data_IF_589009208593
#
_entry.id   IF_589009208593
#
_cell.length_a   1.000
_cell.length_b   1.000
_cell.length_c   1.000
_cell.angle_alpha   90.00
_cell.angle_beta   90.00
_cell.angle_gamma   90.00
#
_symmetry.space_group_name_H-M   'P 1'
#
loop_
_entity.id
_entity.type
_entity.pdbx_description
1 polymer ?
#
# COMPACT_ATOMS: atom_id res chain seq x y z
N UNK A 1 -12.90 27.45 -27.68
CA UNK A 1 -11.75 26.07 -27.84
C UNK A 1 -13.37 25.40 -27.16
N UNK A 2 -13.74 24.12 -27.65
CA UNK A 2 -14.71 23.02 -26.79
C UNK A 2 -14.13 22.76 -25.64
N UNK A 3 -13.98 22.59 -24.59
CA UNK A 3 -13.87 22.04 -23.70
C UNK A 3 -14.40 20.45 -23.65
N UNK A 4 -13.38 19.15 -23.40
CA UNK A 4 -13.80 17.95 -23.36
C UNK A 4 -13.91 17.80 -21.55
N UNK A 5 -14.49 16.40 -21.39
CA UNK A 5 -14.59 16.28 -19.88
C UNK A 5 -13.19 15.68 -19.60
N UNK A 6 -12.49 15.21 -20.32
CA UNK A 6 -10.93 14.73 -20.13
C UNK A 6 -9.96 15.85 -19.78
N UNK A 7 -10.37 16.99 -20.36
CA UNK A 7 -9.70 18.20 -20.18
C UNK A 7 -9.81 18.63 -18.15
N UNK A 8 -11.11 17.98 -18.02
CA UNK A 8 -11.62 18.34 -16.18
C UNK A 8 -10.47 16.97 -15.32
N UNK A 9 -9.94 16.32 -15.94
CA UNK A 9 -9.61 15.10 -15.10
C UNK A 9 -9.60 15.74 -13.73
N UNK A 10 -9.12 16.68 -12.93
CA UNK A 10 -8.47 16.87 -11.87
C UNK A 10 -9.81 17.20 -10.64
N UNK A 11 -10.82 17.84 -11.76
CA UNK A 11 -12.29 18.08 -11.23
C UNK A 11 -13.00 16.86 -10.30
N UNK A 12 -12.62 15.62 -11.04
CA UNK A 12 -13.16 14.39 -10.84
C UNK A 12 -12.36 13.87 -9.79
N UNK A 13 -11.20 14.09 -9.19
CA UNK A 13 -10.56 13.65 -7.92
C UNK A 13 -10.92 13.63 -6.91
N UNK A 14 -12.26 14.27 -6.46
CA UNK A 14 -13.24 14.07 -5.12
C UNK A 14 -12.24 15.26 -4.11
N UNK A 15 -11.25 15.95 -4.84
CA UNK A 15 -10.54 16.82 -3.44
C UNK A 15 -11.49 18.38 -3.30
N UNK A 16 -11.59 19.04 -4.11
CA UNK A 16 -13.57 20.06 -3.78
C UNK A 16 -14.77 19.82 -4.40
N UNK A 17 -15.24 19.71 -2.97
CA UNK A 17 -16.99 18.73 -3.35
C UNK A 17 -17.82 19.81 -4.70
N UNK A 18 -17.87 18.67 -5.30
CA UNK A 18 -19.49 19.32 -6.58
C UNK A 18 -20.23 19.56 -5.72
N UNK A 19 -21.08 20.35 -6.52
CA UNK A 19 -22.60 21.02 -6.55
C UNK A 19 -23.53 20.44 -7.63
N UNK A 20 -24.96 20.22 -7.50
CA UNK A 20 -25.69 19.82 -8.05
C UNK A 20 -26.83 20.22 -7.88
N UNK A 21 -27.22 21.32 -8.86
CA UNK A 21 -28.55 22.19 -9.13
C UNK A 21 -29.61 21.45 -9.54
N UNK A 22 -30.96 21.00 -9.20
CA UNK A 22 -31.96 20.35 -9.50
C UNK A 22 -32.95 21.67 -9.48
N UNK A 23 -34.56 21.26 -10.27
CA UNK A 23 -35.32 21.78 -10.38
C UNK A 23 -36.95 20.66 -9.87
N UNK A 24 -37.48 20.89 -9.07
CA UNK A 24 -38.73 20.10 -9.61
C UNK A 24 -40.64 20.73 -10.02
N UNK A 25 -40.82 20.05 -10.18
CA UNK A 25 -41.89 20.18 -11.41
C UNK A 25 -42.64 21.79 -11.50
N UNK A 26 -42.67 22.10 -9.86
CA UNK A 26 -43.08 23.63 -9.87
C UNK A 26 -42.07 24.69 -9.83
N UNK A 27 -40.71 24.03 -10.62
CA UNK A 27 -39.65 25.13 -10.69
C UNK A 27 -39.14 25.72 -9.75
N UNK A 28 -39.39 25.22 -8.44
CA UNK A 28 -38.53 25.31 -7.11
C UNK A 28 -37.24 24.32 -7.15
N UNK A 29 -36.27 25.86 -6.89
CA UNK A 29 -34.53 24.99 -7.22
C UNK A 29 -34.15 24.42 -6.15
N UNK A 30 -33.02 23.18 -6.14
CA UNK A 30 -32.09 22.43 -5.02
C UNK A 30 -31.13 22.56 -5.58
N UNK A 31 -30.57 22.46 -4.58
CA UNK A 31 -29.13 22.43 -4.72
C UNK A 31 -28.66 21.68 -3.29
N UNK A 32 -27.43 20.84 -4.04
CA UNK A 32 -26.66 19.57 -3.05
C UNK A 32 -25.44 19.90 -3.34
N UNK A 33 -24.94 19.14 -1.99
CA UNK A 33 -22.89 19.24 -2.46
C UNK A 33 -23.03 17.47 -2.59
N UNK A 34 -22.54 17.33 -3.49
CA UNK A 34 -21.59 15.89 -3.94
C UNK A 34 -20.34 15.63 -3.36
N UNK A 35 -20.18 14.21 -2.74
CA UNK A 35 -19.06 14.03 -2.37
C UNK A 35 -17.88 13.22 -3.27
N UNK A 36 -18.63 12.61 -4.47
CA UNK A 36 -18.29 12.51 -5.58
C UNK A 36 -18.80 12.86 -6.60
N UNK A 37 -17.64 13.31 -7.71
CA UNK A 37 -18.18 13.19 -9.30
C UNK A 37 -17.31 12.26 -10.08
N UNK A 38 -17.54 11.34 -10.90
CA UNK A 38 -16.66 10.61 -11.25
C UNK A 38 -17.04 10.82 -12.92
N UNK A 39 -15.43 10.65 -13.51
CA UNK A 39 -15.64 10.41 -15.01
C UNK A 39 -15.74 9.06 -15.75
N UNK A 40 -16.94 8.82 -16.73
CA UNK A 40 -17.61 7.84 -17.30
C UNK A 40 -17.11 7.18 -18.22
N UNK A 41 -17.03 8.22 -18.99
CA UNK A 41 -16.51 8.14 -20.10
C UNK A 41 -16.39 10.20 -21.14
N UNK A 42 -16.47 10.10 -22.34
CA UNK A 42 -16.39 11.46 -22.71
C UNK A 42 -17.29 12.12 -22.79
N UNK A 43 -18.78 11.49 -22.74
CA UNK A 43 -19.83 12.06 -22.84
C UNK A 43 -20.36 11.49 -21.70
N UNK A 44 -20.43 10.67 -20.21
CA UNK A 44 -20.92 10.53 -18.99
C UNK A 44 -20.32 11.07 -17.94
N UNK A 45 -20.96 11.24 -16.66
CA UNK A 45 -20.56 11.45 -15.85
C UNK A 45 -21.21 10.70 -14.44
N UNK A 46 -20.62 10.04 -13.52
CA UNK A 46 -21.22 9.26 -12.65
C UNK A 46 -21.18 10.29 -11.12
N UNK A 47 -22.28 10.50 -10.68
CA UNK A 47 -22.30 11.20 -9.04
C UNK A 47 -23.20 10.05 -8.16
N UNK A 48 -22.06 10.32 -7.08
CA UNK A 48 -22.19 9.43 -5.52
C UNK A 48 -23.93 9.83 -5.13
N UNK A 49 -24.71 8.75 -4.94
CA UNK A 49 -26.13 9.11 -4.21
C UNK A 49 -25.93 8.66 -2.61
N UNK A 50 -25.91 9.36 -1.51
CA UNK A 50 -25.57 9.28 0.00
C UNK A 50 -27.06 9.09 0.49
N UNK A 51 -27.82 10.81 0.20
CA UNK A 51 -28.86 11.41 1.32
C UNK A 51 -29.29 11.97 0.28
N UNK A 52 -29.57 11.61 -1.22
CA UNK A 52 -30.34 12.64 -1.96
C UNK A 52 -32.03 12.29 -2.04
N UNK A 53 -32.63 12.45 -0.93
CA UNK A 53 -34.07 12.56 -1.11
C UNK A 53 -34.70 13.07 -2.01
N UNK A 54 -34.13 14.55 -1.34
CA UNK A 54 -34.84 15.72 -2.60
C UNK A 54 -34.27 15.43 -4.33
N UNK A 55 -32.97 15.45 -4.26
CA UNK A 55 -32.30 15.39 -5.57
C UNK A 55 -32.69 14.53 -6.18
N UNK A 56 -32.87 13.21 -6.18
CA UNK A 56 -33.20 12.00 -6.53
C UNK A 56 -35.21 12.24 -7.07
N UNK A 57 -35.52 12.66 -6.50
CA UNK A 57 -37.05 13.09 -6.98
C UNK A 57 -36.94 14.05 -8.02
N UNK A 58 -36.18 15.20 -7.70
CA UNK A 58 -36.40 16.25 -9.14
C UNK A 58 -35.99 15.18 -10.01
N UNK A 59 -34.61 15.02 -10.73
CA UNK A 59 -34.01 14.33 -11.61
C UNK A 59 -35.07 13.24 -12.03
N UNK A 60 -36.26 12.22 -11.34
CA UNK A 60 -37.28 11.53 -12.04
C UNK A 60 -38.24 12.06 -12.55
N UNK A 61 -38.40 13.28 -11.78
CA UNK A 61 -39.51 14.39 -12.52
C UNK A 61 -38.93 14.90 -13.64
N UNK A 62 -38.18 15.73 -13.61
CA UNK A 62 -37.04 16.31 -14.34
C UNK A 62 -35.24 16.18 -14.63
N UNK A 63 -34.97 15.44 -15.39
CA UNK A 63 -33.92 15.05 -15.93
C UNK A 63 -32.37 16.23 -15.57
N UNK A 64 -33.03 17.28 -16.18
CA UNK A 64 -32.42 17.98 -16.22
C UNK A 64 -31.42 18.73 -15.51
N UNK A 65 -30.61 18.84 -15.05
CA UNK A 65 -29.86 19.31 -14.14
C UNK A 65 -28.54 19.77 -14.18
N UNK A 66 -27.47 20.79 -13.21
CA UNK A 66 -26.69 21.76 -13.40
C UNK A 66 -25.56 21.47 -12.89
N UNK A 67 -24.35 20.83 -12.91
CA UNK A 67 -22.97 20.32 -11.91
C UNK A 67 -21.88 21.05 -12.26
N UNK A 68 -21.91 21.70 -11.15
CA UNK A 68 -20.93 22.75 -10.81
C UNK A 68 -19.24 21.59 -10.59
N UNK A 69 -18.54 22.05 -11.05
CA UNK A 69 -17.18 21.24 -10.84
C UNK A 69 -16.00 22.67 -10.82
N UNK A 70 -14.94 22.20 -9.77
CA UNK A 70 -14.16 22.88 -9.41
C UNK A 70 -12.52 22.16 -9.29
N UNK A 71 -11.56 22.60 -10.68
CA UNK A 71 -10.36 22.31 -10.46
C UNK A 71 -9.17 22.59 -9.24
N UNK A 72 -8.79 21.46 -8.73
CA UNK A 72 -8.50 21.78 -6.98
C UNK A 72 -6.58 22.03 -7.21
N UNK A 73 -6.65 22.32 -9.10
CA UNK A 73 -5.11 22.83 -9.14
C UNK A 73 -4.73 24.38 -9.38
N UNK A 74 -6.13 24.61 -9.93
CA UNK A 74 -6.05 26.32 -9.79
C UNK A 74 -6.99 27.36 -9.78
N UNK A 75 -8.36 26.49 -9.17
CA UNK A 75 -9.70 27.12 -8.28
C UNK A 75 -10.54 27.02 -10.38
N UNK A 76 -10.16 26.87 -11.09
CA UNK A 76 -11.09 26.70 -12.10
C UNK A 76 -12.38 26.53 -12.16
N UNK A 77 -13.19 27.21 -12.90
CA UNK A 77 -14.99 26.32 -12.04
C UNK A 77 -15.49 26.16 -13.04
N UNK A 78 -16.11 25.20 -13.60
CA UNK A 78 -17.04 24.47 -14.75
C UNK A 78 -18.14 24.22 -14.32
N UNK A 79 -19.51 24.51 -15.03
CA UNK A 79 -20.52 24.15 -15.16
C UNK A 79 -20.57 22.80 -16.31
N UNK A 80 -21.49 21.77 -16.11
CA UNK A 80 -21.77 20.79 -16.84
C UNK A 80 -23.28 20.80 -16.56
N UNK A 81 -23.76 21.27 -17.96
CA UNK A 81 -25.52 20.74 -18.60
C UNK A 81 -25.96 19.45 -18.60
N UNK A 82 -26.02 18.71 -17.19
CA UNK A 82 -26.34 17.22 -17.42
C UNK A 82 -27.86 16.67 -17.35
N UNK A 83 -28.17 15.74 -18.09
CA UNK A 83 -29.55 14.79 -18.10
C UNK A 83 -28.76 13.18 -17.47
N UNK A 84 -30.17 13.53 -16.38
CA UNK A 84 -30.40 12.28 -15.51
C UNK A 84 -30.34 10.99 -16.93
N UNK A 85 -29.85 10.00 -16.25
CA UNK A 85 -30.14 8.89 -17.65
C UNK A 85 -30.52 7.28 -16.24
N UNK A 86 -29.92 7.21 -15.18
CA UNK A 86 -30.15 5.81 -14.72
C UNK A 86 -29.40 6.00 -13.16
N UNK A 87 -29.83 5.21 -12.32
CA UNK A 87 -28.95 4.93 -10.69
C UNK A 87 -29.01 3.00 -10.70
N UNK A 88 -27.57 3.28 -10.79
CA UNK A 88 -26.74 2.08 -10.81
C UNK A 88 -27.15 1.80 -8.93
N UNK A 89 -27.85 0.68 -8.28
CA UNK A 89 -27.31 0.38 -7.56
C UNK A 89 -25.94 -1.20 -6.83
N UNK A 90 -25.24 -1.67 -8.13
CA UNK A 90 -24.96 -2.85 -8.44
C UNK A 90 -23.85 -2.63 -9.58
N UNK A 91 -22.84 -3.58 -9.45
CA UNK A 91 -21.66 -3.26 -10.92
C UNK A 91 -20.33 -3.00 -10.88
N UNK A 92 -19.29 -2.94 -11.43
CA UNK A 92 -18.06 -2.42 -11.52
C UNK A 92 -17.95 -0.85 -11.04
N UNK A 93 -18.79 -0.05 -11.67
CA UNK A 93 -18.80 1.60 -11.20
C UNK A 93 -19.22 1.89 -9.64
N UNK A 94 -20.08 0.86 -9.11
CA UNK A 94 -20.91 1.09 -8.05
C UNK A 94 -19.82 0.59 -7.22
N UNK A 95 -19.34 -0.50 -7.06
CA UNK A 95 -18.48 -1.25 -6.52
C UNK A 95 -16.92 -0.26 -6.32
N UNK A 96 -16.19 0.21 -7.31
CA UNK A 96 -15.77 1.30 -7.24
C UNK A 96 -15.81 2.40 -6.36
N UNK A 97 -16.76 3.18 -6.60
CA UNK A 97 -17.16 4.36 -6.11
C UNK A 97 -17.45 4.14 -4.30
N UNK A 98 -18.05 2.98 -4.05
CA UNK A 98 -18.00 2.68 -2.26
C UNK A 98 -17.00 2.23 -1.92
N UNK A 99 -16.01 1.58 -2.96
CA UNK A 99 -14.55 1.03 -2.43
C UNK A 99 -13.94 2.67 -2.15
N UNK A 100 -13.56 3.96 -2.98
CA UNK A 100 -13.22 4.78 -2.62
C UNK A 100 -14.06 5.47 -0.89
N UNK A 101 -15.22 5.31 -1.68
CA UNK A 101 -15.85 5.96 -0.35
C UNK A 101 -15.73 5.40 1.16
N UNK A 102 -15.45 4.30 0.99
CA UNK A 102 -15.02 3.22 2.47
C UNK A 102 -13.97 3.80 2.73
N UNK A 103 -12.94 4.05 2.47
CA UNK A 103 -11.70 3.75 2.28
C UNK A 103 -11.47 5.71 2.79
N UNK A 104 -12.03 6.88 2.59
CA UNK A 104 -11.84 7.70 2.41
C UNK A 104 -12.67 7.97 4.11
N UNK A 105 -14.22 7.59 4.34
CA UNK A 105 -14.64 7.26 5.52
C UNK A 105 -14.15 6.91 6.48
N UNK A 106 -13.39 5.74 6.72
CA UNK A 106 -12.76 4.74 7.81
C UNK A 106 -11.69 5.20 8.13
N UNK A 107 -11.23 6.10 7.34
CA UNK A 107 -9.59 6.99 7.83
C UNK A 107 -10.07 8.57 8.94
N UNK A 108 -11.50 8.48 8.67
CA UNK A 108 -12.20 9.42 9.28
C UNK A 108 -13.13 9.18 11.08
N UNK A 109 -13.40 7.92 10.66
CA UNK A 109 -14.00 7.09 11.85
C UNK A 109 -15.05 7.12 11.77
N UNK A 110 -15.82 7.71 10.22
CA UNK A 110 -16.94 7.50 10.83
C UNK A 110 -17.62 6.50 9.15
N UNK A 111 -16.83 5.57 8.77
CA UNK A 111 -17.02 4.55 7.77
C UNK A 111 -18.73 3.89 8.02
N UNK A 112 -19.04 3.86 9.30
CA UNK A 112 -20.87 2.92 9.30
C UNK A 112 -21.57 4.07 8.55
N UNK A 113 -21.86 5.67 8.96
CA UNK A 113 -22.62 6.70 8.47
C UNK A 113 -22.54 6.95 7.25
N UNK A 114 -21.51 6.49 6.02
CA UNK A 114 -21.37 7.22 4.77
C UNK A 114 -21.55 5.74 4.28
N UNK A 115 -22.39 5.20 3.61
CA UNK A 115 -22.99 4.26 3.01
C UNK A 115 -23.68 4.60 1.52
N UNK A 116 -22.50 4.51 0.07
CA UNK A 116 -23.20 4.74 -1.30
C UNK A 116 -24.63 3.64 -1.30
N UNK A 117 -25.67 4.28 -1.67
CA UNK A 117 -27.01 3.75 -1.63
C UNK A 117 -27.34 3.79 -3.71
N UNK A 118 -26.60 4.48 -4.16
CA UNK A 118 -26.74 3.95 -5.74
C UNK A 118 -25.82 5.76 -6.54
N UNK A 119 -25.21 5.37 -7.70
CA UNK A 119 -24.61 6.04 -8.40
C UNK A 119 -25.79 6.43 -9.62
N UNK A 120 -25.85 7.64 -9.50
CA UNK A 120 -26.58 8.43 -10.76
C UNK A 120 -25.66 9.11 -11.92
N UNK A 121 -26.14 8.40 -13.04
CA UNK A 121 -25.32 8.61 -14.18
C UNK A 121 -25.82 9.57 -14.97
N UNK A 122 -25.66 10.67 -15.81
CA UNK A 122 -25.65 11.80 -16.23
C UNK A 122 -24.64 11.88 -17.51
N UNK A 123 -25.75 12.06 -18.80
CA UNK A 123 -24.91 12.71 -19.86
C UNK A 123 -25.27 14.14 -19.68
N UNK A 124 -23.69 14.20 -20.28
CA UNK A 124 -23.34 16.04 -20.42
C UNK A 124 -23.35 16.14 -21.83
N UNK A 125 -24.21 17.57 -21.88
CA UNK A 125 -24.85 18.00 -22.70
C UNK A 125 -24.14 19.25 -23.23
N UNK A 126 -23.40 19.81 -22.20
CA UNK A 126 -22.57 20.97 -22.64
C UNK A 126 -21.81 21.29 -21.21
N UNK A 127 -20.54 21.84 -21.68
CA UNK A 127 -19.58 22.10 -20.67
C UNK A 127 -19.17 24.02 -20.81
N UNK A 128 -18.86 24.42 -19.44
CA UNK A 128 -18.75 26.23 -19.53
C UNK A 128 -17.76 26.69 -18.49
N UNK A 129 -17.31 26.83 -18.92
CA UNK A 129 -16.03 27.85 -18.48
C UNK A 129 -16.82 28.72 -17.33
N UNK A 130 -16.56 28.49 -15.72
CA UNK A 130 -17.27 29.70 -14.61
C UNK A 130 -16.37 30.88 -15.26
N UNK A 131 -16.35 32.52 -15.27
CA UNK A 131 -15.84 33.33 -15.21
C UNK A 131 -15.11 33.38 -13.56
N UNK A 132 -13.71 33.42 -13.38
CA UNK A 132 -13.09 33.44 -12.49
C UNK A 132 -12.52 34.79 -11.99
N UNK A 133 -13.24 35.49 -10.80
CA UNK A 133 -12.30 36.66 -10.36
C UNK A 133 -10.87 36.89 -10.05
N UNK A 134 -10.04 35.67 -10.14
CA UNK A 134 -8.76 34.57 -9.60
C UNK A 134 -8.20 34.18 -10.74
N UNK A 135 -6.87 35.06 -11.19
CA UNK A 135 -6.45 34.35 -12.31
C UNK A 135 -5.75 32.70 -11.79
N UNK A 136 -6.07 32.35 -13.11
CA UNK A 136 -5.86 31.03 -13.38
C UNK A 136 -3.85 30.68 -13.33
N UNK A 137 -3.93 29.89 -11.77
CA UNK A 137 -2.29 29.58 -11.95
C UNK A 137 -2.20 28.36 -13.06
N UNK A 138 -0.90 28.56 -14.12
CA UNK A 138 -0.51 27.97 -15.10
C UNK A 138 0.23 26.58 -14.24
N UNK A 139 -0.85 25.63 -14.27
CA UNK A 139 0.00 24.01 -13.54
C UNK A 139 0.19 23.70 -15.21
N UNK A 140 1.93 23.13 -14.94
CA UNK A 140 2.38 22.75 -15.74
C UNK A 140 1.66 21.26 -16.25
N UNK A 141 1.36 20.89 -17.12
CA UNK A 141 0.96 19.43 -17.90
C UNK A 141 2.28 18.59 -17.92
N UNK A 142 1.93 17.70 -17.17
CA UNK A 142 2.93 16.44 -17.55
C UNK A 142 2.55 15.62 -18.77
N UNK A 143 4.05 15.57 -19.74
CA UNK A 143 4.12 15.38 -21.08
C UNK A 143 3.15 13.58 -21.01
N UNK A 144 1.74 13.61 -21.90
CA UNK A 144 0.94 12.32 -21.69
C UNK A 144 2.49 10.85 -22.25
N UNK A 145 2.32 9.89 -21.58
CA UNK A 145 3.15 8.37 -21.88
C UNK A 145 4.29 8.41 -20.48
N UNK A 146 4.75 10.05 -20.13
CA UNK A 146 5.97 9.82 -18.92
C UNK A 146 5.79 8.48 -18.12
N UNK A 147 4.32 8.46 -17.91
CA UNK A 147 4.14 7.29 -16.66
C UNK A 147 4.55 5.90 -17.06
N UNK A 148 4.21 5.33 -18.15
CA UNK A 148 3.82 4.53 -19.35
C UNK A 148 5.63 3.96 -19.22
N UNK A 149 6.48 4.94 -19.45
CA UNK A 149 8.04 4.77 -19.65
C UNK A 149 8.49 4.23 -18.62
N UNK A 150 8.11 5.28 -17.40
CA UNK A 150 8.32 5.21 -16.32
C UNK A 150 8.15 3.65 -15.82
N UNK A 151 6.75 3.19 -15.78
CA UNK A 151 6.27 2.35 -15.74
C UNK A 151 7.09 0.95 -16.16
N UNK A 152 7.54 0.83 -17.21
CA UNK A 152 8.11 -0.19 -18.56
C UNK A 152 10.00 0.06 -17.51
N UNK A 153 10.13 0.98 -17.25
CA UNK A 153 11.74 1.12 -17.13
C UNK A 153 11.83 0.24 -15.44
N UNK A 154 10.76 0.72 -14.45
CA UNK A 154 10.79 -0.51 -13.54
C UNK A 154 10.79 -1.87 -13.88
N UNK A 155 9.43 -2.06 -14.77
CA UNK A 155 9.12 -3.66 -14.62
C UNK A 155 10.37 -4.68 -15.66
N UNK A 156 11.11 -3.31 -16.27
CA UNK A 156 12.49 -3.95 -16.78
C UNK A 156 13.43 -4.85 -15.64
N UNK A 157 13.82 -3.78 -14.42
CA UNK A 157 14.06 -4.38 -13.45
C UNK A 157 13.80 -5.08 -12.86
N UNK A 158 12.64 -5.02 -12.48
CA UNK A 158 11.80 -6.28 -11.84
C UNK A 158 12.52 -7.65 -12.38
N UNK A 159 12.25 -7.37 -13.70
CA UNK A 159 12.41 -9.05 -14.60
C UNK A 159 14.18 -9.50 -14.80
N UNK A 160 14.89 -8.33 -14.13
CA UNK A 160 16.08 -8.80 -13.83
C UNK A 160 16.65 -9.66 -12.53
N UNK A 161 15.63 -9.07 -11.87
CA UNK A 161 15.98 -9.52 -10.41
C UNK A 161 15.15 -11.45 -10.24
N UNK A 162 16.49 -11.69 -9.56
CA UNK A 162 16.48 -13.16 -9.24
C UNK A 162 15.89 -13.70 -7.96
N UNK A 163 15.32 -12.84 -6.85
CA UNK A 163 14.98 -13.23 -5.49
C UNK A 163 14.05 -12.11 -4.59
N UNK A 164 13.43 -12.34 -3.70
CA UNK A 164 12.23 -11.28 -3.18
C UNK A 164 12.79 -10.18 -2.76
N UNK A 165 14.25 -10.62 -2.24
CA UNK A 165 15.02 -9.07 -1.92
C UNK A 165 15.57 -7.99 -2.74
N UNK A 166 15.82 -8.57 -4.02
CA UNK A 166 16.56 -7.76 -5.56
C UNK A 166 14.91 -7.49 -5.67
N UNK A 167 13.63 -7.93 -5.73
CA UNK A 167 12.51 -7.09 -6.18
C UNK A 167 12.09 -6.40 -5.94
N UNK A 168 11.90 -7.04 -4.26
CA UNK A 168 11.56 -5.79 -3.62
C UNK A 168 12.33 -4.27 -3.76
N UNK A 169 13.76 -4.32 -3.83
CA UNK A 169 14.33 -3.29 -4.08
C UNK A 169 14.58 -2.19 -5.28
N UNK A 170 14.47 -3.27 -6.47
CA UNK A 170 14.08 -3.13 -7.70
C UNK A 170 12.83 -2.11 -7.69
N UNK A 171 11.51 -2.49 -7.39
CA UNK A 171 10.25 -1.49 -7.30
C UNK A 171 10.72 -0.07 -6.88
N UNK A 172 10.76 -0.57 -5.42
CA UNK A 172 10.90 1.02 -4.52
C UNK A 172 12.19 2.14 -5.16
N UNK A 173 13.33 1.74 -5.43
CA UNK A 173 14.20 2.48 -6.00
C UNK A 173 13.31 2.63 -7.47
N UNK A 174 13.13 1.75 -8.04
CA UNK A 174 12.44 2.26 -9.80
C UNK A 174 11.65 2.89 -9.56
N UNK A 175 10.53 2.91 -8.34
CA UNK A 175 9.46 4.14 -8.12
C UNK A 175 10.28 5.24 -7.66
N UNK A 176 11.27 5.72 -7.05
CA UNK A 176 12.14 6.95 -6.45
C UNK A 176 12.68 7.15 -7.99
N UNK A 177 13.38 6.38 -8.87
CA UNK A 177 14.48 7.16 -9.93
C UNK A 177 13.45 7.60 -11.22
N UNK A 178 12.62 6.32 -11.46
CA UNK A 178 11.48 6.51 -12.81
C UNK A 178 10.10 7.73 -12.96
N UNK A 179 9.38 7.53 -11.53
CA UNK A 179 8.50 8.08 -11.10
C UNK A 179 9.06 9.13 -11.00
N UNK A 180 9.91 9.34 -9.74
CA UNK A 180 10.10 10.74 -8.80
C UNK A 180 9.08 10.68 -7.34
N UNK A 181 8.92 9.53 -7.45
CA UNK A 181 8.43 9.01 -6.02
C UNK A 181 9.21 9.08 -4.68
N UNK A 182 9.63 9.68 -3.72
CA UNK A 182 10.13 9.48 -2.58
C UNK A 182 9.75 8.68 -1.52
N UNK A 183 8.72 8.38 -1.30
CA UNK A 183 8.22 8.07 0.01
C UNK A 183 7.23 6.36 -0.46
N UNK A 184 7.95 5.36 -0.51
CA UNK A 184 7.24 4.39 -0.83
C UNK A 184 7.31 2.75 0.11
N UNK A 185 6.69 2.08 0.19
CA UNK A 185 6.80 0.55 1.12
C UNK A 185 6.31 -0.21 0.49
N UNK A 186 6.51 -1.34 0.17
CA UNK A 186 6.20 -2.28 0.53
C UNK A 186 5.67 -3.74 0.85
N UNK A 187 4.60 -4.17 1.52
CA UNK A 187 3.97 -5.11 2.44
C UNK A 187 3.36 -6.50 1.69
N UNK A 188 4.22 -7.34 1.94
CA UNK A 188 3.45 -8.73 2.11
C UNK A 188 2.66 -9.62 2.43
N UNK A 189 1.25 -9.97 1.61
CA UNK A 189 0.78 -11.05 3.12
C UNK A 189 1.83 -12.19 3.45
N UNK A 190 1.04 -12.27 4.79
CA UNK A 190 1.14 -13.55 5.12
C UNK A 190 0.33 -14.72 5.18
N UNK A 191 1.33 -15.69 4.86
CA UNK A 191 0.79 -16.82 4.17
C UNK A 191 0.02 -17.57 5.36
N UNK A 192 0.17 -17.44 6.43
CA UNK A 192 -1.08 -17.91 7.78
C UNK A 192 -1.61 -16.32 8.25
N UNK A 193 -2.61 -16.11 8.22
CA UNK A 193 -3.49 -14.51 8.64
C UNK A 193 -4.26 -13.87 7.57
N UNK A 194 -4.62 -12.88 8.23
CA UNK A 194 -5.20 -11.54 7.52
C UNK A 194 -3.79 -10.31 8.10
N UNK A 195 -2.85 -10.56 7.83
CA UNK A 195 -1.33 -9.23 8.04
C UNK A 195 -0.94 -9.58 6.86
N UNK A 196 -0.75 -8.02 6.45
CA UNK A 196 0.49 -7.21 5.60
C UNK A 196 1.48 -6.97 6.75
N UNK A 197 2.69 -7.70 6.20
CA UNK A 197 4.08 -7.34 7.31
C UNK A 197 5.53 -6.22 5.73
N UNK A 198 5.46 -5.63 6.44
CA UNK A 198 6.30 -4.53 5.88
C UNK A 198 7.68 -4.98 5.62
N UNK A 199 7.96 -5.42 4.52
CA UNK A 199 9.39 -5.87 3.63
C UNK A 199 10.73 -5.34 3.50
N UNK A 200 10.23 -3.49 2.70
CA UNK A 200 10.80 -3.22 2.22
C UNK A 200 9.92 -1.49 2.36
N UNK A 201 11.06 -0.23 2.63
CA UNK A 201 10.84 1.46 2.12
C UNK A 201 11.69 2.19 1.77
N UNK A 202 11.21 3.19 1.30
CA UNK A 202 12.02 4.18 1.09
C UNK A 202 11.53 5.37 1.12
N UNK A 203 12.42 6.82 1.85
CA UNK A 203 12.25 7.97 1.89
C UNK A 203 11.86 8.13 3.45
N UNK A 204 11.33 7.36 4.13
CA UNK A 204 10.96 7.56 5.41
C UNK A 204 12.34 7.30 6.49
N UNK A 205 12.32 8.26 7.88
CA UNK A 205 13.36 8.42 8.84
C UNK A 205 13.47 6.71 9.29
N UNK A 206 12.32 6.21 9.56
CA UNK A 206 12.87 4.93 9.68
C UNK A 206 12.00 3.89 9.17
N UNK A 207 12.75 2.65 8.83
CA UNK A 207 12.31 1.57 7.94
C UNK A 207 10.91 1.25 7.49
N UNK A 208 10.47 0.93 9.31
CA UNK A 208 9.43 0.09 9.91
C UNK A 208 9.20 -1.54 9.39
N UNK A 209 10.19 -2.03 8.60
CA UNK A 209 10.55 -3.09 7.96
C UNK A 209 9.91 -4.14 9.21
N UNK A 210 9.25 -4.45 9.34
CA UNK A 210 8.75 -6.06 10.12
C UNK A 210 7.34 -5.46 11.00
N UNK A 211 6.87 -4.11 10.25
CA UNK A 211 5.38 -3.46 11.14
C UNK A 211 3.96 -4.03 10.27
N UNK A 212 3.45 -4.27 11.05
CA UNK A 212 2.33 -5.32 10.41
C UNK A 212 1.04 -4.29 10.29
N UNK A 213 -0.03 -4.45 9.35
CA UNK A 213 -1.41 -4.06 9.17
C UNK A 213 -2.24 -5.00 8.76
N UNK A 214 -3.67 -5.23 9.45
CA UNK A 214 -4.35 -5.70 9.18
C UNK A 214 -4.78 -5.80 7.88
N UNK A 215 -5.76 -7.09 6.95
CA UNK A 215 -6.61 -6.72 5.88
C UNK A 215 -7.77 -5.94 5.79
N UNK A 216 -8.07 -4.81 5.30
CA UNK A 216 -9.31 -4.58 5.85
C UNK A 216 -9.17 -2.91 6.36
N UNK A 217 -8.31 -3.20 7.07
CA UNK A 217 -7.56 -1.95 8.12
C UNK A 217 -6.95 -0.41 7.22
N UNK A 218 -7.39 0.63 7.00
CA UNK A 218 -6.69 1.59 6.69
C UNK A 218 -6.71 1.42 5.16
N UNK A 219 -5.78 2.48 4.55
CA UNK A 219 -5.72 2.58 2.83
C UNK A 219 -4.37 1.16 2.80
N UNK A 220 -4.16 0.45 3.29
CA UNK A 220 -3.47 -0.56 2.80
C UNK A 220 -3.92 -1.87 2.61
N UNK A 221 -4.93 -1.83 4.29
CA UNK A 221 -5.96 -3.37 4.26
C UNK A 221 -7.03 -2.75 3.22
N UNK A 222 -7.56 -1.64 2.92
CA UNK A 222 -8.55 -2.18 2.32
C UNK A 222 -8.31 -1.84 1.13
N UNK A 223 -7.17 -1.80 0.66
CA UNK A 223 -6.62 -2.00 -0.77
C UNK A 223 -6.54 -3.41 -1.15
N UNK A 224 -6.10 -4.27 -0.23
CA UNK A 224 -5.70 -5.62 0.04
C UNK A 224 -7.11 -6.44 0.33
N UNK A 225 -8.18 -6.08 1.06
CA UNK A 225 -9.26 -6.76 1.24
C UNK A 225 -10.18 -6.67 -0.33
N UNK A 226 -9.83 -5.51 -1.11
CA UNK A 226 -11.00 -5.50 -2.13
C UNK A 226 -10.13 -5.48 -3.18
N UNK A 227 -8.76 -6.06 -3.24
CA UNK A 227 -8.10 -5.89 -4.02
C UNK A 227 -8.08 -5.38 -5.26
N UNK A 228 -8.24 -3.90 -5.37
CA UNK A 228 -8.42 -2.69 -6.15
C UNK A 228 -7.63 -1.81 -5.40
N UNK A 229 -6.91 -0.63 -6.65
CA UNK A 229 -6.27 0.27 -6.18
C UNK A 229 -6.97 1.46 -5.22
N UNK A 230 -6.56 1.68 -3.99
CA UNK A 230 -7.10 3.24 -3.12
C UNK A 230 -6.65 4.21 -3.12
N UNK A 231 -6.82 5.37 -4.14
CA UNK A 231 -6.60 6.31 -3.80
C UNK A 231 -7.09 7.54 -2.95
N UNK A 232 -6.37 8.15 -2.37
CA UNK A 232 -6.71 9.19 -1.56
C UNK A 232 -5.81 10.65 -2.01
N UNK A 233 -6.48 11.62 -2.49
CA UNK A 233 -5.95 12.67 -3.12
C UNK A 233 -5.79 14.04 -2.74
N UNK A 234 -6.69 13.74 -1.19
CA UNK A 234 -5.98 15.19 -0.45
C UNK A 234 -6.43 14.49 1.26
N UNK A 235 -5.83 14.65 1.72
CA UNK A 235 -5.98 14.21 3.51
C UNK A 235 -5.80 15.07 4.14
N UNK A 236 -6.34 16.29 3.74
CA UNK A 236 -6.60 17.70 4.45
C UNK A 236 -7.89 18.04 5.63
N UNK A 237 -8.75 17.07 4.87
CA UNK A 237 -9.85 16.81 5.72
C UNK A 237 -9.92 15.78 7.04
N UNK A 238 -8.71 14.55 6.43
CA UNK A 238 -8.63 13.60 7.20
C UNK A 238 -7.70 13.93 8.62
N UNK A 239 -6.91 14.41 8.15
CA UNK A 239 -6.02 15.15 9.33
C UNK A 239 -6.82 16.08 10.75
N UNK A 240 -7.68 17.03 9.72
CA UNK A 240 -8.25 17.78 10.83
C UNK A 240 -8.80 16.72 12.17
N UNK A 241 -9.61 15.56 11.49
CA UNK A 241 -10.66 14.14 12.35
C UNK A 241 -9.47 13.77 13.37
N UNK A 242 -7.97 13.28 12.62
CA UNK A 242 -7.80 12.18 13.48
C UNK A 242 -6.59 12.84 14.48
N UNK A 243 -5.99 13.98 14.30
CA UNK A 243 -5.45 14.62 15.92
C UNK A 243 -6.36 14.46 16.81
N UNK A 244 -7.79 14.61 16.98
CA UNK A 244 -8.28 14.57 17.76
C UNK A 244 -8.90 13.54 18.40
N UNK A 245 -8.55 12.22 17.46
CA UNK A 245 -8.63 10.51 17.95
C UNK A 245 -7.28 10.18 18.62
N UNK A 246 -6.55 10.45 17.72
CA UNK A 246 -5.05 9.83 18.35
C UNK A 246 -4.50 10.15 19.73
N UNK A 247 -4.98 11.30 20.57
CA UNK A 247 -4.35 11.93 21.89
C UNK A 247 -5.04 11.26 22.77
N UNK A 248 -5.67 10.20 22.97
CA UNK A 248 -6.13 9.01 23.82
C UNK A 248 -6.09 7.32 23.42
N UNK A 249 -5.27 7.08 22.17
CA UNK A 249 -5.00 5.26 22.45
C UNK A 249 -3.58 4.99 22.46
N UNK A 250 -2.39 5.38 22.96
CA UNK A 250 -1.18 5.13 23.02
C UNK A 250 -0.37 4.84 23.90
N UNK A 251 -0.80 4.07 24.51
CA UNK A 251 0.06 4.19 26.12
C UNK A 251 0.15 2.54 26.24
N UNK A 252 -0.71 1.44 25.96
CA UNK A 252 -0.18 0.33 26.15
C UNK A 252 0.31 -0.70 25.76
N UNK A 253 0.85 -0.88 24.26
CA UNK A 253 1.84 -2.15 23.15
C UNK A 253 2.58 -1.76 22.69
N UNK A 254 3.80 -0.17 23.42
CA UNK A 254 4.88 0.03 22.73
C UNK A 254 6.07 -0.73 22.63
N UNK A 255 6.17 -1.58 23.36
CA UNK A 255 7.47 -2.41 23.59
C UNK A 255 7.69 -3.40 22.77
N UNK A 256 6.85 -3.72 21.79
CA UNK A 256 6.95 -5.22 20.97
C UNK A 256 6.30 -4.73 19.57
N UNK A 257 5.83 -3.68 19.46
CA UNK A 257 5.52 -3.34 18.07
C UNK A 257 6.16 -2.89 17.58
N UNK A 258 6.41 -3.02 15.79
CA UNK A 258 6.80 -1.73 15.09
C UNK A 258 6.36 -0.97 14.46
N UNK A 259 6.73 0.18 14.79
CA UNK A 259 5.62 1.17 14.16
C UNK A 259 5.77 0.92 12.55
N UNK A 260 4.54 1.21 11.95
CA UNK A 260 4.13 1.73 10.67
C UNK A 260 4.86 2.82 10.30
N UNK A 261 5.98 2.91 9.44
CA UNK A 261 6.08 4.18 8.75
C UNK A 261 5.31 5.64 7.88
N UNK A 262 5.44 6.46 8.36
CA UNK A 262 4.72 7.10 7.57
C UNK A 262 4.96 8.98 7.70
N UNK A 263 4.60 9.74 6.81
CA UNK A 263 4.83 11.19 6.62
C UNK A 263 3.47 11.74 7.65
N UNK A 264 3.95 12.23 8.58
CA UNK A 264 2.93 13.32 9.57
C UNK A 264 2.55 14.37 8.77
N UNK A 265 2.74 14.64 7.35
CA UNK A 265 2.33 15.88 6.63
C UNK A 265 2.11 15.02 5.03
N UNK A 266 1.39 14.09 5.23
CA UNK A 266 0.76 13.41 4.00
C UNK A 266 -0.07 13.52 3.41
N UNK A 267 -0.14 14.37 2.18
CA UNK A 267 -1.49 15.17 1.70
C UNK A 267 -2.01 13.97 0.47
N UNK A 268 -1.41 12.98 0.32
CA UNK A 268 -2.18 11.94 -0.80
C UNK A 268 -1.33 10.70 -0.60
N UNK A 269 -2.29 9.54 -0.81
CA UNK A 269 -1.38 8.60 -0.73
C UNK A 269 -2.25 7.71 -1.62
N UNK A 270 -1.71 6.43 -1.93
CA UNK A 270 -2.01 5.36 -3.11
C UNK A 270 -1.75 4.30 -2.68
N UNK A 271 -2.43 3.09 -2.37
CA UNK A 271 -2.20 1.72 -2.04
C UNK A 271 -2.77 0.51 -3.46
N UNK A 272 -2.08 0.11 -3.78
CA UNK A 272 -1.90 -1.03 -4.76
C UNK A 272 -2.07 -2.57 -4.86
N UNK A 273 -2.83 -3.13 -4.96
CA UNK A 273 -2.88 -4.95 -4.52
C UNK A 273 -1.92 -5.18 -5.72
N UNK A 274 -1.00 -6.10 -5.19
CA UNK A 274 0.05 -7.11 -5.73
C UNK A 274 -0.44 -8.43 -6.05
N UNK A 275 -1.27 -8.49 -7.10
CA UNK A 275 -1.97 -9.92 -7.44
C UNK A 275 -1.25 -10.65 -8.70
N UNK A 276 -1.06 -11.91 -8.13
CA UNK A 276 -0.32 -13.00 -9.12
C UNK A 276 -1.38 -14.15 -9.04
N UNK A 277 -1.51 -14.82 -10.31
CA UNK A 277 -2.57 -15.74 -10.24
C UNK A 277 -4.25 -15.74 -9.56
N UNK A 278 -4.88 -14.37 -9.64
CA UNK A 278 -5.94 -14.41 -8.24
C UNK A 278 -5.61 -14.22 -6.93
N UNK A 279 -4.26 -15.05 -6.44
CA UNK A 279 -3.61 -14.60 -5.00
C UNK A 279 -3.25 -13.29 -4.85
N UNK A 280 -3.77 -12.62 -3.78
CA UNK A 280 -2.97 -11.51 -3.13
C UNK A 280 -1.60 -11.68 -2.47
N UNK A 281 -0.19 -10.83 -3.04
CA UNK A 281 0.75 -11.27 -2.80
C UNK A 281 1.01 -10.30 -1.95
N UNK A 282 0.43 -8.96 -1.70
CA UNK A 282 1.06 -8.01 -1.18
C UNK A 282 0.14 -6.63 -1.97
N UNK A 283 0.99 -5.61 -0.98
CA UNK A 283 0.47 -3.92 -1.07
C UNK A 283 1.62 -3.58 -1.28
N UNK A 284 1.72 -2.55 -2.61
CA UNK A 284 2.54 -1.36 -2.69
C UNK A 284 2.06 0.04 -2.38
N UNK A 285 2.30 0.61 -1.33
CA UNK A 285 2.07 1.85 -0.87
C UNK A 285 2.72 3.04 -0.90
N UNK A 286 2.22 3.90 -1.36
CA UNK A 286 2.73 5.04 -1.67
C UNK A 286 2.16 6.83 -1.08
N UNK A 287 3.11 7.77 -0.59
CA UNK A 287 2.33 8.78 -0.08
C UNK A 287 3.33 10.13 -0.16
N UNK A 288 2.77 11.31 -0.35
CA UNK A 288 3.43 12.32 -0.83
C UNK A 288 3.03 13.84 0.13
N UNK A 289 3.66 14.96 0.02
CA UNK A 289 3.18 16.19 0.88
C UNK A 289 2.73 16.85 0.28
N UNK A 290 2.51 16.32 -1.01
CA UNK A 290 1.48 17.20 -2.31
C UNK A 290 0.54 16.53 -1.87
N UNK A 291 -1.02 17.95 -2.33
CA UNK A 291 -2.13 17.30 -2.86
C UNK A 291 -2.12 16.50 -4.36
N UNK A 292 -2.87 15.85 -4.74
CA UNK A 292 -3.14 15.26 -6.03
C UNK A 292 -2.04 14.54 -6.83
N UNK A 293 -0.88 14.41 -6.04
CA UNK A 293 0.47 14.02 -6.26
C UNK A 293 0.13 12.23 -7.37
N UNK A 294 -0.82 11.99 -6.70
CA UNK A 294 -0.68 10.78 -7.51
C UNK A 294 -2.08 11.13 -8.40
N UNK A 295 -1.96 11.17 -9.92
CA UNK A 295 -3.03 11.13 -10.65
C UNK A 295 -3.69 9.81 -11.39
N UNK A 296 -4.65 9.82 -12.05
CA UNK A 296 -5.20 8.17 -12.46
C UNK A 296 -4.20 7.84 -13.27
N UNK A 297 -3.38 8.45 -14.17
CA UNK A 297 -2.35 7.73 -14.94
C UNK A 297 -1.17 6.90 -14.15
N UNK A 298 -0.53 7.97 -13.37
CA UNK A 298 0.35 7.55 -12.05
C UNK A 298 -0.80 6.18 -11.63
N UNK A 299 -1.69 6.25 -11.29
CA UNK A 299 -2.22 4.94 -10.45
C UNK A 299 -2.00 3.61 -11.59
N UNK A 300 -2.82 3.86 -13.03
CA UNK A 300 -3.16 3.11 -13.62
C UNK A 300 -1.10 2.31 -13.73
N UNK A 301 -0.48 3.22 -14.19
CA UNK A 301 1.26 2.81 -14.55
C UNK A 301 1.81 2.10 -13.11
N UNK A 302 1.26 2.59 -12.26
CA UNK A 302 1.49 1.80 -11.09
C UNK A 302 1.20 0.67 -10.15
N UNK A 303 0.01 0.11 -10.72
CA UNK A 303 -0.81 -1.20 -11.22
C UNK A 303 -0.27 -1.80 -11.95
N UNK A 304 0.22 -1.42 -12.97
CA UNK A 304 1.28 -2.58 -13.51
C UNK A 304 2.13 -2.72 -12.88
N UNK A 305 3.04 -1.93 -12.33
CA UNK A 305 4.48 -2.08 -11.47
C UNK A 305 3.82 -3.19 -10.19
N UNK A 306 2.76 -2.76 -9.84
CA UNK A 306 2.93 -3.35 -8.62
C UNK A 306 2.23 -5.37 -9.56
N UNK A 307 1.52 -5.68 -10.23
CA UNK A 307 1.41 -6.70 -11.21
C UNK A 307 2.31 -7.21 -11.66
N UNK A 308 3.01 -6.61 -12.35
CA UNK A 308 4.87 -7.18 -12.70
C UNK A 308 5.61 -7.24 -11.42
N UNK A 309 5.16 -6.59 -10.06
CA UNK A 309 6.30 -7.42 -8.75
C UNK A 309 5.37 -8.25 -8.38
N UNK A 310 3.98 -8.64 -8.33
CA UNK A 310 3.30 -9.41 -7.79
C UNK A 310 4.15 -11.11 -8.80
N UNK A 311 3.75 -11.24 -9.83
CA UNK A 311 4.46 -11.96 -11.09
C UNK A 311 5.43 -12.40 -10.61
N UNK A 312 6.49 -11.58 -10.39
CA UNK A 312 8.32 -11.66 -10.55
C UNK A 312 8.07 -12.45 -8.81
N UNK A 313 7.34 -11.64 -7.71
CA UNK A 313 6.98 -12.65 -6.65
C UNK A 313 7.00 -14.00 -6.42
N UNK A 314 5.66 -14.05 -7.07
CA UNK A 314 4.91 -15.54 -7.18
C UNK A 314 6.27 -16.48 -8.33
N UNK A 315 7.15 -15.70 -8.95
CA UNK A 315 7.92 -17.12 -10.07
C UNK A 315 9.10 -17.20 -8.90
N UNK A 316 9.51 -16.11 -8.06
CA UNK A 316 10.79 -16.72 -7.32
C UNK A 316 10.15 -17.60 -6.16
N UNK A 317 9.23 -17.55 -5.81
CA UNK A 317 8.73 -18.67 -4.49
C UNK A 317 8.50 -19.67 -5.37
N UNK A 318 8.16 -20.23 -6.69
CA UNK A 318 7.96 -21.24 -7.10
C UNK A 318 9.00 -21.97 -7.52
N UNK A 319 10.04 -21.37 -8.40
CA UNK A 319 11.47 -22.04 -8.40
C UNK A 319 12.32 -21.88 -7.24
N UNK A 320 11.71 -21.83 -5.75
CA UNK A 320 12.41 -22.02 -4.93
C UNK A 320 11.77 -23.67 -4.37
N UNK A 321 10.59 -23.87 -5.05
CA UNK A 321 10.17 -25.78 -4.06
C UNK A 321 11.06 -26.77 -5.69
N UNK A 322 11.62 -26.08 -6.28
CA UNK A 322 12.45 -26.94 -7.83
C UNK A 322 13.61 -27.34 -7.44
N UNK A 323 14.36 -26.82 -6.66
CA UNK A 323 15.68 -26.27 -6.87
C UNK A 323 16.58 -27.91 -6.36
N UNK A 324 17.59 -27.81 -7.13
CA UNK A 324 18.68 -28.93 -6.89
C UNK A 324 19.03 -28.88 -5.44
N UNK A 325 19.56 -30.17 -5.21
CA UNK A 325 20.37 -30.95 -3.61
C UNK A 325 21.71 -30.47 -3.84
N UNK A 326 21.91 -29.91 -3.10
CA UNK A 326 23.57 -29.49 -3.01
C UNK A 326 24.17 -30.21 -1.68
N UNK A 327 25.34 -30.63 -1.96
CA UNK A 327 26.32 -30.87 -1.03
C UNK A 327 26.63 -30.03 -0.02
N UNK A 328 26.76 -30.68 1.30
CA UNK A 328 27.43 -30.04 2.37
C UNK A 328 28.83 -29.33 2.12
N UNK A 329 28.86 -27.69 2.55
CA UNK A 329 30.23 -27.58 2.67
C UNK A 329 31.18 -27.12 3.77
N UNK A 330 31.99 -27.51 4.09
CA UNK A 330 33.21 -27.64 5.19
C UNK A 330 32.52 -26.81 6.10
N UNK A 331 32.82 -26.45 7.49
CA UNK A 331 33.36 -25.21 8.28
C UNK A 331 34.34 -24.32 8.28
N UNK A 332 34.70 -23.34 7.37
CA UNK A 332 35.64 -22.51 7.89
C UNK A 332 35.66 -22.24 9.57
N UNK A 333 36.44 -22.42 10.21
CA UNK A 333 36.47 -22.07 11.88
C UNK A 333 37.24 -20.44 11.44
N UNK A 334 36.28 -19.10 11.63
CA UNK A 334 36.91 -18.07 11.80
C UNK A 334 36.70 -17.84 13.01
N UNK A 335 38.21 -17.54 13.82
CA UNK A 335 38.05 -17.32 15.03
C UNK A 335 37.32 -16.15 15.81
N UNK A 336 36.50 -16.14 16.62
CA UNK A 336 35.40 -15.42 17.09
C UNK A 336 36.15 -13.91 17.65
N UNK A 337 36.73 -12.93 17.52
CA UNK A 337 37.37 -12.08 18.02
C UNK A 337 36.27 -11.12 17.79
N UNK A 338 35.72 -10.86 19.28
CA UNK A 338 34.12 -9.91 19.68
C UNK A 338 34.12 -10.26 20.77
N UNK A 339 33.08 -8.89 21.51
CA UNK A 339 32.86 -9.12 22.77
C UNK A 339 31.62 -9.65 22.76
N UNK A 340 31.24 -10.38 23.78
CA UNK A 340 29.66 -10.84 23.97
C UNK A 340 28.33 -10.59 23.73
N UNK A 341 27.72 -10.98 23.22
CA UNK A 341 26.44 -10.11 23.60
C UNK A 341 25.20 -11.38 24.29
N UNK A 342 23.79 -10.56 24.07
CA UNK A 342 22.78 -11.50 24.75
C UNK A 342 21.53 -11.40 23.70
N UNK A 343 21.09 -12.54 23.18
CA UNK A 343 19.93 -13.02 23.04
C UNK A 343 18.88 -13.65 23.35
N UNK A 344 17.71 -12.80 23.87
CA UNK A 344 16.93 -13.24 24.43
C UNK A 344 15.72 -13.78 23.62
N UNK A 345 15.10 -14.82 23.70
CA UNK A 345 14.13 -15.34 23.10
C UNK A 345 12.53 -15.13 24.21
N UNK A 346 11.61 -15.03 23.46
CA UNK A 346 10.32 -15.17 24.76
C UNK A 346 9.25 -16.56 24.08
N UNK A 347 9.27 -17.82 24.51
CA UNK A 347 8.56 -18.57 23.78
C UNK A 347 7.16 -18.53 23.65
N UNK A 348 6.35 -17.90 23.93
CA UNK A 348 4.48 -17.39 23.72
C UNK A 348 4.95 -16.57 22.37
N UNK A 349 5.66 -15.64 22.05
CA UNK A 349 5.12 -14.83 20.96
C UNK A 349 6.56 -15.14 19.77
N UNK A 350 7.71 -15.97 19.79
CA UNK A 350 9.12 -15.91 19.63
C UNK A 350 9.71 -14.17 19.28
N UNK A 351 9.42 -13.81 20.32
CA UNK A 351 10.05 -12.24 19.95
C UNK A 351 11.39 -12.15 20.56
N UNK A 352 12.39 -11.61 19.91
CA UNK A 352 13.95 -12.00 20.32
C UNK A 352 14.33 -10.17 20.31
N UNK A 353 15.14 -10.08 21.31
CA UNK A 353 15.91 -9.08 22.04
C UNK A 353 17.28 -9.56 21.74
N UNK A 354 18.03 -8.37 21.41
CA UNK A 354 19.47 -8.30 21.09
C UNK A 354 20.17 -7.06 22.11
N UNK A 355 21.12 -7.57 23.49
CA UNK A 355 21.19 -6.47 24.21
C UNK A 355 20.28 -5.54 24.68
N UNK A 356 19.06 -6.66 25.16
CA UNK A 356 17.85 -5.54 25.46
C UNK A 356 16.84 -4.56 24.74
N UNK A 357 17.64 -4.91 23.04
CA UNK A 357 16.54 -4.40 22.04
C UNK A 357 15.86 -5.32 21.64
N UNK A 358 14.81 -4.94 20.74
CA UNK A 358 13.16 -5.52 20.18
C UNK A 358 13.98 -5.77 18.98
N UNK A 359 14.30 -7.10 18.60
CA UNK A 359 14.77 -7.17 16.72
C UNK A 359 13.30 -7.38 16.05
N UNK A 360 12.62 -8.41 16.58
CA UNK A 360 11.80 -8.81 15.33
C UNK A 360 10.83 -10.29 16.61
N UNK A 361 9.31 -10.40 16.06
CA UNK A 361 8.56 -11.65 16.73
C UNK A 361 8.10 -12.95 15.80
N UNK A 362 7.72 -13.61 16.15
CA UNK A 362 7.38 -15.13 14.93
C UNK A 362 8.27 -15.85 14.64
N UNK A 363 7.94 -16.19 13.28
CA UNK A 363 8.81 -17.18 12.25
C UNK A 363 10.21 -16.67 12.15
N UNK A 364 10.14 -15.02 11.68
CA UNK A 364 12.02 -14.65 11.80
C UNK A 364 12.56 -15.07 13.20
N UNK A 365 12.07 -14.84 13.96
CA UNK A 365 12.49 -14.73 15.57
C UNK A 365 12.78 -16.27 15.70
N UNK A 366 12.10 -17.37 15.77
CA UNK A 366 12.53 -18.58 15.55
C UNK A 366 13.81 -19.64 14.27
N UNK A 367 13.40 -18.77 13.52
CA UNK A 367 14.81 -18.94 12.50
C UNK A 367 16.01 -18.33 13.09
N UNK A 368 15.78 -17.40 13.56
CA UNK A 368 17.23 -16.76 14.58
C UNK A 368 17.23 -17.62 15.62
N UNK A 369 17.16 -17.53 16.39
CA UNK A 369 16.90 -18.93 17.22
C UNK A 369 17.99 -20.25 17.01
N UNK A 370 17.15 -20.89 15.39
CA UNK A 370 17.37 -22.24 15.66
C UNK A 370 18.67 -22.20 14.73
N UNK A 371 19.28 -20.77 13.96
CA UNK A 371 20.54 -21.13 13.27
C UNK A 371 21.43 -20.28 14.39
N UNK A 372 21.43 -19.66 15.07
CA UNK A 372 22.51 -19.53 16.57
C UNK A 372 22.70 -20.70 17.34
N UNK A 373 21.73 -21.66 17.61
CA UNK A 373 22.00 -22.68 18.42
C UNK A 373 23.00 -23.64 17.11
N UNK A 374 22.62 -23.90 16.37
CA UNK A 374 23.15 -24.94 14.76
C UNK A 374 24.62 -24.25 15.37
N UNK A 375 25.13 -22.97 15.49
CA UNK A 375 26.26 -22.56 15.25
C UNK A 375 26.93 -22.64 16.37
N UNK A 376 26.10 -22.73 17.52
CA UNK A 376 26.80 -22.81 18.87
C UNK A 376 27.20 -23.97 18.91
N UNK A 377 26.23 -24.76 18.46
CA UNK A 377 26.77 -26.83 18.94
C UNK A 377 27.48 -27.06 17.70
N UNK A 378 27.51 -26.54 16.54
CA UNK A 378 28.51 -27.31 15.27
C UNK A 378 29.04 -26.73 14.59
N UNK A 379 29.10 -25.07 15.21
CA UNK A 379 30.62 -24.34 14.51
C UNK A 379 29.95 -24.06 12.79
N UNK A 380 28.52 -24.34 12.62
CA UNK A 380 27.94 -24.30 11.61
C UNK A 380 27.22 -22.39 10.76
N UNK A 381 28.01 -21.98 9.70
CA UNK A 381 27.53 -20.79 9.38
C UNK A 381 27.18 -20.92 7.96
N UNK A 382 26.96 -22.05 7.24
CA UNK A 382 26.13 -22.14 5.91
C UNK A 382 24.63 -23.21 5.77
N UNK A 383 23.53 -22.73 5.13
CA UNK A 383 22.49 -23.05 6.01
C UNK A 383 22.01 -22.98 4.17
N UNK A 384 20.85 -24.10 4.46
CA UNK A 384 20.18 -24.35 2.82
C UNK A 384 18.43 -24.18 3.31
N UNK A 385 17.96 -23.85 2.49
CA UNK A 385 16.72 -23.38 2.64
C UNK A 385 15.50 -24.94 2.99
N UNK A 386 16.31 -25.07 1.97
CA UNK A 386 15.53 -27.16 2.06
C UNK A 386 16.00 -27.68 3.57
N UNK A 387 16.84 -27.88 4.15
CA UNK A 387 17.39 -28.21 5.50
C UNK A 387 16.28 -27.19 6.47
N UNK A 388 16.43 -26.02 6.34
CA UNK A 388 15.47 -25.01 7.15
C UNK A 388 13.91 -25.17 7.45
N UNK A 389 13.78 -25.39 5.88
CA UNK A 389 11.84 -25.85 5.74
C UNK A 389 12.40 -27.48 6.24
N UNK A 390 12.72 -28.09 6.42
CA UNK A 390 12.70 -29.89 6.69
C UNK A 390 13.03 -29.71 8.02
N UNK A 391 13.30 -28.60 9.13
CA UNK A 391 13.59 -28.83 10.59
C UNK A 391 12.21 -29.01 10.95
N UNK A 392 11.86 -30.08 11.98
CA UNK A 392 10.64 -30.46 12.82
C UNK A 392 10.61 -28.99 14.06
N UNK A 393 12.00 -28.64 14.48
CA UNK A 393 12.11 -27.54 15.78
C UNK A 393 11.76 -25.87 15.41
N UNK A 394 11.68 -25.97 13.44
CA UNK A 394 10.81 -24.97 13.77
C UNK A 394 9.16 -24.79 13.31
N UNK A 395 8.88 -25.25 13.65
CA UNK A 395 7.04 -26.26 13.25
C UNK A 395 6.76 -25.15 11.93
N UNK A 396 7.21 -25.03 10.81
CA UNK A 396 7.27 -23.86 9.66
C UNK A 396 5.73 -24.31 9.54
N UNK A 397 4.86 -23.32 9.21
CA UNK A 397 3.28 -24.33 8.63
C UNK A 397 3.66 -24.42 7.47
N UNK A 398 2.95 -25.40 7.07
CA UNK A 398 2.60 -26.43 6.13
C UNK A 398 3.47 -25.48 4.52
N UNK A 399 3.97 -26.41 3.48
CA UNK A 399 4.90 -26.50 2.07
C UNK A 399 4.41 -24.80 1.51
N UNK A 400 3.62 -23.66 1.44
CA UNK A 400 3.31 -22.84 1.22
C UNK A 400 3.65 -21.77 1.83
N UNK A 401 4.34 -21.77 3.18
CA UNK A 401 4.47 -20.47 3.92
C UNK A 401 6.27 -20.20 3.09
N UNK A 402 6.21 -18.82 3.12
CA UNK A 402 7.35 -18.30 2.07
C UNK A 402 9.05 -17.82 3.26
N UNK A 403 9.59 -18.47 2.91
CA UNK A 403 10.96 -18.78 4.07
C UNK A 403 11.40 -17.57 3.55
N UNK A 404 11.53 -17.46 2.58
CA UNK A 404 12.14 -16.33 1.38
C UNK A 404 11.89 -14.98 1.92
N UNK A 405 10.85 -14.77 2.51
CA UNK A 405 10.09 -13.67 2.99
C UNK A 405 10.67 -13.36 4.92
N UNK A 406 10.36 -14.28 5.26
CA UNK A 406 10.67 -14.17 6.84
C UNK A 406 12.30 -14.49 6.82
N UNK A 407 13.08 -14.84 6.15
CA UNK A 407 14.73 -14.54 6.06
C UNK A 407 15.01 -13.31 5.67
N UNK A 408 14.21 -12.31 4.53
CA UNK A 408 14.54 -11.68 4.23
C UNK A 408 14.38 -10.36 5.20
N UNK A 409 12.88 -10.17 6.11
CA UNK A 409 12.63 -10.02 7.09
C UNK A 409 13.66 -9.96 8.33
N UNK A 410 14.14 -10.93 8.62
CA UNK A 410 15.16 -11.46 9.64
C UNK A 410 16.46 -10.56 8.89
N UNK A 411 17.04 -10.66 7.64
CA UNK A 411 17.81 -10.11 7.37
C UNK A 411 17.76 -8.37 7.24
N UNK A 412 17.01 -8.05 6.62
CA UNK A 412 16.93 -6.75 6.77
C UNK A 412 16.92 -5.53 8.93
N UNK A 413 15.92 -6.84 9.26
CA UNK A 413 16.15 -6.49 10.99
C UNK A 413 17.52 -6.62 11.53
N UNK A 414 18.03 -7.30 11.19
CA UNK A 414 19.58 -7.66 11.43
C UNK A 414 20.59 -6.21 11.18
N UNK A 415 20.82 -5.44 9.56
CA UNK A 415 21.00 -4.82 9.36
C UNK A 415 20.85 -3.36 9.72
N UNK A 416 18.92 -3.20 10.03
CA UNK A 416 18.58 -1.91 10.50
C UNK A 416 19.25 -1.33 12.02
N UNK A 417 19.41 -2.94 12.63
CA UNK A 417 19.85 -2.73 13.88
C UNK A 417 21.29 -2.87 14.43
N UNK A 418 21.77 -2.67 12.98
CA UNK A 418 23.36 -3.20 13.42
C UNK A 418 23.75 -4.26 14.27
N UNK A 419 23.36 -5.29 14.36
CA UNK A 419 22.95 -6.48 14.90
C UNK A 419 24.63 -6.99 14.78
N UNK A 420 25.27 -7.54 16.14
CA UNK A 420 26.50 -8.28 16.18
C UNK A 420 25.95 -10.03 15.11
N UNK A 421 25.10 -9.91 14.22
CA UNK A 421 24.80 -11.36 13.57
C UNK A 421 24.21 -10.89 12.42
N UNK A 422 24.93 -10.95 11.14
CA UNK A 422 24.10 -11.21 10.22
C UNK A 422 23.74 -12.20 9.10
N UNK A 423 22.63 -11.52 8.55
CA UNK A 423 22.29 -13.06 7.46
C UNK A 423 23.10 -12.54 5.95
N UNK A 424 23.75 -13.17 5.67
CA UNK A 424 24.28 -13.41 4.11
C UNK A 424 23.73 -13.98 3.07
N UNK A 425 23.48 -13.50 1.72
CA UNK A 425 22.91 -14.84 1.07
C UNK A 425 23.87 -15.14 0.33
N UNK A 426 25.08 -16.18 0.03
CA UNK A 426 25.91 -16.84 -0.81
C UNK A 426 25.25 -16.88 -2.27
N UNK A 427 24.16 -17.50 -2.20
CA UNK A 427 23.75 -18.26 -3.85
C UNK A 427 22.63 -18.69 -3.56
N UNK A 428 21.10 -18.62 -4.47
CA UNK A 428 19.65 -19.17 -4.61
C UNK A 428 19.96 -19.91 -3.72
N UNK A 429 19.18 -20.17 -2.69
CA UNK A 429 18.32 -20.76 -1.38
C UNK A 429 19.69 -21.32 -0.49
N UNK A 430 20.39 -20.47 -0.47
CA UNK A 430 21.83 -20.54 0.57
C UNK A 430 21.86 -19.44 1.31
N UNK A 431 22.19 -19.59 2.59
CA UNK A 431 22.49 -18.48 3.10
C UNK A 431 23.43 -18.32 4.19
N UNK A 432 24.37 -17.64 4.83
CA UNK A 432 25.25 -17.69 5.83
C UNK A 432 25.08 -16.99 6.60
N UNK A 433 25.61 -17.26 7.82
CA UNK A 433 25.30 -16.71 9.56
C UNK A 433 26.36 -16.06 9.70
N UNK A 434 26.60 -15.14 10.00
CA UNK A 434 28.04 -14.30 10.31
C UNK A 434 27.48 -13.86 11.66
N UNK A 435 28.61 -14.42 12.78
CA UNK A 435 28.56 -13.84 13.79
C UNK A 435 29.51 -13.25 14.62
N UNK A 436 29.47 -12.00 15.25
CA UNK A 436 30.41 -11.12 15.42
C UNK A 436 30.85 -11.29 16.75
N UNK A 437 31.26 -11.93 17.54
CA UNK A 437 31.25 -12.49 18.92
C UNK A 437 31.15 -13.50 19.89
N UNK A 438 30.61 -13.64 20.57
CA UNK A 438 29.88 -14.94 21.34
C UNK A 438 28.90 -14.47 22.27
N UNK A 439 27.70 -15.19 21.25
CA UNK A 439 26.14 -15.14 21.29
C UNK A 439 25.89 -15.65 23.29
N UNK A 440 25.12 -14.91 23.88
CA UNK A 440 24.35 -15.82 25.10
C UNK A 440 23.04 -16.06 24.69
N UNK A 441 22.35 -17.74 24.61
CA UNK A 441 21.14 -17.28 24.01
C UNK A 441 20.89 -17.81 25.63
N UNK A 442 19.77 -16.87 25.50
CA UNK A 442 18.22 -17.14 27.18
C UNK A 442 17.49 -17.22 26.51
N UNK A 443 16.56 -18.27 27.21
CA UNK A 443 14.83 -18.58 27.13
C UNK A 443 14.20 -17.61 28.41
N UNK A 444 13.30 -17.02 27.85
CA UNK A 444 12.18 -15.99 28.67
C UNK A 444 11.11 -16.98 28.96
N UNK A 445 10.73 -17.38 29.76
CA UNK A 445 9.15 -17.98 30.05
C UNK A 445 8.11 -17.17 30.53
N UNK A 446 8.08 -15.98 30.42
CA UNK A 446 7.13 -15.32 30.55
C UNK A 446 7.38 -13.54 29.98
#
# INVERSE_FOLDING_TARGET
MTIRLRDLAACFEGVIPSIIATAAPDGMPNISYLSHVVLVDDERVALSNQFFSKTATNVRANPAAAVLLVDPRDGGQYRLDVIFEQTLDSGGLFEEMAIQLRATSTQVGIGEVMRLRGVDIYRVRGVQAVPSPTPRQEVSSREAGLQLMAAAAVARRVSEASDVGTIVDAVLDGLREAFSFKHAMLLLKESAGERLVTVGSRGYERSGIGSEVLVGEGIIGTAASERRPVRVSDMSRIRRFSSAVHASSDEENRTRTIALPGMPDAMSQVALPMIAHGVLRGVLFLESSQRLAFTREDEAALAVVALQAAAALALAEAEILEGPSSVPVVADQSVLTGRGFRVVHYAYDDSIFIDNEYLIKGVPGRLLMYLLRIHQREGRTEFTNREIRLSEDLRLPDIKDNLETRLLLLRRRLEEKAAPVQLLRTSRGRIRLEVAGRAVLEEATS
#
